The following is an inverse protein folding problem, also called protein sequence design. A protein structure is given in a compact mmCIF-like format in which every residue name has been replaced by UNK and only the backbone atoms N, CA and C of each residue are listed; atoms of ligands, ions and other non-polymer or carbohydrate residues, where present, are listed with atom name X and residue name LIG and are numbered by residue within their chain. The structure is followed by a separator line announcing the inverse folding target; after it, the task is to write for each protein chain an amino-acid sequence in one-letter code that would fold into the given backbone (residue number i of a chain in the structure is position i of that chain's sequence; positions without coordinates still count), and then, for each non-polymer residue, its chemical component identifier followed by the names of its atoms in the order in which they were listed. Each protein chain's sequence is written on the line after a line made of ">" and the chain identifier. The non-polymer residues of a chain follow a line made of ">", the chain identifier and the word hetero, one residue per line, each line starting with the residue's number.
data_IF_359111554432
#
_entry.id   IF_359111554432
#
_cell.length_a   1.000
_cell.length_b   1.000
_cell.length_c   1.000
_cell.angle_alpha   90.00
_cell.angle_beta   90.00
_cell.angle_gamma   90.00
#
_symmetry.space_group_name_H-M   'P 1'
#
loop_
_entity.id
_entity.type
_entity.pdbx_description
1 polymer ?
#
# COMPACT_ATOMS: atom_id res chain seq x y z
N UNK A 1 -41.13 26.66 -7.90
CA UNK A 1 -39.81 25.64 -8.06
C UNK A 1 -38.27 26.11 -8.53
N UNK A 2 -37.46 25.71 -7.34
CA UNK A 2 -36.09 25.73 -7.39
C UNK A 2 -35.40 24.98 -8.32
N UNK A 3 -35.06 25.02 -9.32
CA UNK A 3 -34.41 24.30 -9.66
C UNK A 3 -32.97 23.48 -9.17
N UNK A 4 -32.97 22.23 -7.83
CA UNK A 4 -31.99 21.88 -7.17
C UNK A 4 -30.80 21.86 -8.26
N UNK A 5 -30.16 22.66 -8.03
CA UNK A 5 -28.21 22.70 -9.19
C UNK A 5 -27.96 21.35 -8.86
N UNK A 6 -27.89 20.41 -9.68
CA UNK A 6 -26.86 19.61 -9.52
C UNK A 6 -24.84 19.46 -9.37
N UNK A 7 -24.86 19.16 -8.40
CA UNK A 7 -23.13 19.76 -8.02
C UNK A 7 -22.87 18.64 -8.93
N UNK A 8 -21.96 19.22 -10.01
CA UNK A 8 -21.56 18.42 -10.72
C UNK A 8 -19.83 17.96 -10.24
N UNK A 9 -20.52 16.41 -10.03
CA UNK A 9 -18.94 15.51 -9.33
C UNK A 9 -17.30 16.27 -10.30
N UNK A 10 -16.93 17.25 -9.88
CA UNK A 10 -15.14 17.24 -10.69
C UNK A 10 -14.35 15.90 -10.78
N UNK A 11 -14.44 15.43 -10.03
CA UNK A 11 -13.50 14.21 -10.41
C UNK A 11 -14.02 12.73 -11.05
N UNK A 12 -13.05 12.70 -12.48
CA UNK A 12 -13.39 11.39 -12.76
C UNK A 12 -13.25 10.19 -12.09
N UNK A 13 -14.02 9.49 -11.98
CA UNK A 13 -13.19 8.07 -10.67
C UNK A 13 -11.91 7.35 -11.00
N UNK A 14 -10.90 7.78 -12.29
CA UNK A 14 -9.83 7.61 -12.68
C UNK A 14 -8.79 8.86 -11.28
N UNK A 15 -9.96 10.00 -10.74
CA UNK A 15 -8.61 10.90 -9.83
C UNK A 15 -9.43 10.79 -8.49
N UNK A 16 -10.26 10.13 -8.05
CA UNK A 16 -11.13 9.97 -6.89
C UNK A 16 -9.41 9.62 -5.85
N UNK A 17 -9.60 11.09 -4.84
CA UNK A 17 -8.82 11.10 -4.12
C UNK A 17 -9.14 10.10 -2.85
N UNK A 18 -8.42 9.33 -1.89
CA UNK A 18 -8.93 8.97 -0.93
C UNK A 18 -9.24 9.66 0.79
N UNK A 19 -8.54 10.78 0.13
CA UNK A 19 -8.30 12.24 1.59
C UNK A 19 -9.79 12.10 1.63
N UNK A 20 -10.39 12.15 2.85
CA UNK A 20 -11.55 13.43 3.39
C UNK A 20 -11.32 14.95 3.14
N UNK A 21 -12.69 15.16 3.00
CA UNK A 21 -12.76 16.84 3.07
C UNK A 21 -11.92 17.34 3.59
N UNK A 22 -10.91 18.51 3.55
CA UNK A 22 -9.94 19.25 4.52
C UNK A 22 -9.15 18.29 4.98
N UNK A 23 -9.04 17.07 4.70
CA UNK A 23 -7.59 16.57 5.30
C UNK A 23 -6.45 16.94 4.59
N UNK A 24 -5.22 17.14 5.00
CA UNK A 24 -4.30 17.76 4.64
C UNK A 24 -2.90 16.74 3.62
N UNK A 25 -3.22 16.90 2.36
CA UNK A 25 -2.54 16.45 1.24
C UNK A 25 -1.34 17.08 0.46
N UNK A 26 -0.07 16.10 0.35
CA UNK A 26 0.70 16.30 -0.83
C UNK A 26 0.38 16.22 -2.07
N UNK A 27 0.41 16.61 -3.24
CA UNK A 27 0.40 16.50 -4.62
C UNK A 27 1.69 15.45 -5.40
N UNK A 28 1.35 14.24 -5.68
CA UNK A 28 2.56 13.35 -6.46
C UNK A 28 3.76 13.49 -5.80
N UNK A 29 3.62 12.91 -4.29
CA UNK A 29 4.92 12.40 -3.50
C UNK A 29 6.04 11.78 -4.35
N UNK A 30 5.22 10.55 -5.10
CA UNK A 30 6.13 9.96 -5.35
C UNK A 30 6.92 10.36 -7.26
N UNK A 31 6.23 10.97 -7.48
CA UNK A 31 6.86 11.75 -8.81
C UNK A 31 7.85 12.85 -8.09
N UNK A 32 7.41 13.48 -6.69
CA UNK A 32 8.48 14.42 -6.95
C UNK A 32 9.66 13.64 -5.83
N UNK A 33 9.34 13.08 -5.35
CA UNK A 33 10.75 12.24 -4.72
C UNK A 33 11.88 11.39 -5.47
N UNK A 34 11.25 10.88 -6.34
CA UNK A 34 12.18 10.41 -7.66
C UNK A 34 12.65 11.46 -8.57
N UNK A 35 12.24 12.38 -8.61
CA UNK A 35 12.79 13.82 -9.54
C UNK A 35 13.87 14.34 -8.76
N UNK A 36 13.73 14.41 -6.99
CA UNK A 36 15.16 14.84 -6.32
C UNK A 36 15.48 13.83 -6.19
N UNK A 37 15.60 12.35 -5.90
CA UNK A 37 16.99 11.44 -6.11
C UNK A 37 17.44 11.67 -7.19
N UNK A 38 16.89 11.27 -8.59
CA UNK A 38 17.23 11.18 -9.87
C UNK A 38 18.23 12.89 -10.05
N UNK A 39 18.19 13.47 -9.45
CA UNK A 39 19.19 14.39 -9.52
C UNK A 39 20.25 14.01 -9.16
N UNK A 40 20.68 13.24 -8.13
CA UNK A 40 22.44 12.76 -7.80
C UNK A 40 22.58 11.44 -8.31
N UNK A 41 21.58 10.69 -9.17
CA UNK A 41 21.62 9.29 -9.02
C UNK A 41 21.24 9.82 -11.05
N UNK A 42 21.95 9.17 -12.02
CA UNK A 42 22.34 9.26 -13.79
C UNK A 42 21.77 7.97 -13.81
N UNK A 43 22.13 6.76 -12.78
CA UNK A 43 21.70 5.43 -13.58
C UNK A 43 20.14 5.22 -13.25
N UNK A 44 18.70 5.99 -12.37
CA UNK A 44 17.72 6.05 -12.95
C UNK A 44 16.96 6.27 -13.62
N UNK A 45 16.19 5.53 -14.48
CA UNK A 45 15.63 5.54 -15.34
C UNK A 45 14.26 5.04 -15.07
N UNK A 46 13.15 6.13 -15.85
CA UNK A 46 11.81 5.50 -15.31
C UNK A 46 10.68 4.74 -16.64
N UNK A 47 10.11 4.13 -16.40
CA UNK A 47 9.56 3.34 -17.44
C UNK A 47 7.88 3.12 -17.12
N UNK A 48 6.88 3.34 -18.09
CA UNK A 48 5.52 3.19 -18.00
C UNK A 48 4.75 2.58 -19.04
N UNK A 49 3.57 2.03 -18.79
CA UNK A 49 2.75 1.25 -20.01
C UNK A 49 1.74 2.03 -20.00
N UNK A 50 2.07 3.43 -21.10
CA UNK A 50 0.90 4.43 -20.76
C UNK A 50 -0.01 4.83 -19.51
N UNK A 51 0.90 5.41 -18.81
CA UNK A 51 0.11 5.55 -17.26
C UNK A 51 1.04 6.43 -16.32
N UNK A 52 1.91 6.93 -17.11
CA UNK A 52 2.45 7.77 -16.91
C UNK A 52 1.52 9.16 -15.47
N UNK A 53 0.82 9.74 -16.11
CA UNK A 53 0.20 10.62 -15.51
C UNK A 53 -0.23 10.08 -14.17
N UNK A 54 -0.67 8.80 -14.94
CA UNK A 54 -2.24 8.18 -13.57
C UNK A 54 -1.09 7.43 -12.31
N UNK A 55 0.51 7.68 -12.73
CA UNK A 55 1.03 6.93 -11.82
C UNK A 55 2.46 8.43 -10.93
N UNK A 56 1.56 9.43 -11.21
CA UNK A 56 2.33 10.75 -10.87
C UNK A 56 3.97 10.14 -11.44
N UNK A 57 4.72 9.57 -12.55
CA UNK A 57 5.68 9.58 -13.25
C UNK A 57 5.71 10.54 -14.17
N UNK A 58 5.04 11.35 -14.50
CA UNK A 58 4.86 12.16 -15.13
C UNK A 58 6.04 13.36 -15.17
N UNK A 59 6.02 13.61 -13.63
CA UNK A 59 6.84 14.36 -13.10
C UNK A 59 8.36 14.40 -13.41
N UNK A 60 8.64 12.67 -13.39
CA UNK A 60 9.88 12.25 -13.94
C UNK A 60 10.16 12.39 -15.64
N UNK A 61 9.06 12.21 -16.26
CA UNK A 61 9.37 12.74 -17.98
C UNK A 61 9.32 13.94 -17.92
N UNK A 62 9.17 15.15 -17.51
CA UNK A 62 9.23 16.58 -17.42
C UNK A 62 10.36 17.00 -17.68
N UNK A 63 10.91 16.37 -16.15
CA UNK A 63 12.44 16.63 -15.55
C UNK A 63 13.60 16.04 -16.26
N UNK A 64 12.90 14.88 -16.72
CA UNK A 64 14.66 13.96 -17.37
C UNK A 64 13.83 13.10 -18.67
N UNK A 65 13.72 13.87 -19.47
CA UNK A 65 12.91 13.63 -20.66
C UNK A 65 13.79 12.14 -21.13
N UNK A 66 15.19 12.38 -21.52
CA UNK A 66 16.17 11.40 -22.19
C UNK A 66 16.38 9.68 -21.41
N UNK A 67 15.40 10.70 -20.01
CA UNK A 67 15.77 8.50 -19.06
C UNK A 67 15.04 8.01 -18.95
N UNK A 68 13.41 8.70 -19.78
CA UNK A 68 11.94 8.15 -19.57
C UNK A 68 11.28 7.26 -20.65
N UNK A 69 10.94 6.52 -20.63
CA UNK A 69 10.60 5.33 -21.60
C UNK A 69 9.16 5.23 -21.58
N UNK A 70 8.44 5.46 -22.57
CA UNK A 70 7.27 4.85 -22.80
C UNK A 70 6.88 3.74 -23.29
N UNK A 71 6.15 2.45 -23.18
CA UNK A 71 6.38 1.64 -23.54
C UNK A 71 5.02 0.86 -24.12
N UNK A 72 3.73 1.52 -24.03
CA UNK A 72 2.58 1.66 -24.28
C UNK A 72 1.62 0.73 -23.32
N UNK A 73 0.50 -0.02 -23.82
CA UNK A 73 0.15 -0.74 -22.73
C UNK A 73 0.03 -2.33 -23.20
N UNK A 74 1.42 -2.47 -22.77
CA UNK A 74 2.23 -3.67 -23.04
C UNK A 74 3.41 -3.75 -21.38
N UNK A 75 1.99 -4.65 -20.42
CA UNK A 75 3.13 -4.87 -19.21
C UNK A 75 4.40 -5.79 -19.57
N UNK A 76 4.23 -6.73 -20.02
CA UNK A 76 5.15 -7.75 -20.06
C UNK A 76 6.41 -7.13 -21.06
N UNK A 77 5.88 -6.39 -21.96
CA UNK A 77 7.29 -5.58 -22.54
C UNK A 77 7.99 -4.44 -21.59
N UNK A 78 7.48 -3.90 -20.61
CA UNK A 78 7.53 -2.77 -19.63
C UNK A 78 8.59 -3.58 -19.01
N UNK A 79 8.09 -4.63 -18.11
CA UNK A 79 9.33 -5.62 -17.20
C UNK A 79 10.35 -6.47 -17.66
N UNK A 80 10.11 -6.46 -19.08
CA UNK A 80 11.17 -7.07 -20.08
C UNK A 80 12.06 -6.07 -20.28
N UNK A 81 11.85 -5.09 -20.53
CA UNK A 81 12.36 -3.62 -20.70
C UNK A 81 13.61 -3.40 -20.06
N UNK A 82 12.99 -3.37 -18.70
CA UNK A 82 13.53 -2.77 -17.41
C UNK A 82 14.19 -3.82 -17.31
N UNK A 83 14.20 -4.90 -17.58
CA UNK A 83 15.08 -6.35 -16.67
C UNK A 83 16.13 -5.98 -17.50
N UNK A 84 15.96 -5.78 -19.00
CA UNK A 84 17.36 -5.64 -19.71
C UNK A 84 18.09 -4.02 -19.15
N UNK A 85 17.66 -3.09 -18.82
CA UNK A 85 18.24 -2.07 -18.24
C UNK A 85 18.82 -2.31 -17.19
N UNK A 86 18.23 -2.76 -16.42
CA UNK A 86 18.84 -3.53 -14.73
C UNK A 86 20.37 -4.33 -14.71
N UNK A 87 20.45 -5.28 -15.99
CA UNK A 87 21.61 -5.97 -16.89
C UNK A 87 22.31 -5.03 -16.87
N UNK A 88 22.71 -3.91 -17.64
CA UNK A 88 23.14 -2.75 -17.59
C UNK A 88 23.50 -1.64 -16.87
N UNK A 89 23.24 -2.18 -15.95
CA UNK A 89 23.70 -1.20 -14.72
C UNK A 89 22.83 0.06 -14.29
N UNK A 90 22.09 0.30 -14.44
CA UNK A 90 20.83 1.50 -14.49
C UNK A 90 19.41 0.39 -13.52
N UNK A 91 18.99 1.87 -13.09
CA UNK A 91 17.85 1.37 -11.32
C UNK A 91 16.75 1.88 -12.24
N UNK A 92 15.59 1.04 -13.09
CA UNK A 92 14.73 1.19 -13.45
C UNK A 92 13.41 1.51 -12.45
N UNK A 93 12.53 2.14 -12.53
CA UNK A 93 11.32 2.78 -11.69
C UNK A 93 10.69 2.51 -12.83
N UNK A 94 9.54 1.77 -12.13
CA UNK A 94 8.77 1.46 -13.41
C UNK A 94 7.26 1.52 -12.88
N UNK A 95 6.24 1.67 -13.71
CA UNK A 95 5.08 2.01 -12.92
C UNK A 95 4.01 1.81 -14.26
N UNK A 96 3.06 1.23 -13.74
CA UNK A 96 1.66 0.67 -14.33
C UNK A 96 0.47 0.75 -12.94
N UNK A 97 -1.06 -0.15 -13.06
CA UNK A 97 -1.40 -0.21 -12.05
C UNK A 97 -1.20 -1.48 -11.61
N UNK A 98 -2.12 -1.87 -10.25
CA UNK A 98 -1.11 -2.70 -9.49
C UNK A 98 -1.75 -4.14 -10.27
N UNK A 99 -3.26 -4.23 -10.56
CA UNK A 99 -3.83 -5.07 -11.34
C UNK A 99 -3.21 -5.44 -12.74
N UNK A 100 -2.53 -4.55 -12.88
CA UNK A 100 -1.93 -5.16 -14.18
C UNK A 100 -0.43 -5.66 -14.41
N UNK A 101 -0.03 -5.09 -13.37
CA UNK A 101 0.92 -5.50 -13.34
C UNK A 101 1.22 -7.21 -12.74
N UNK A 102 0.51 -7.13 -11.38
CA UNK A 102 0.24 -8.61 -10.62
C UNK A 102 -0.37 -9.53 -11.80
N UNK A 103 -1.47 -9.33 -12.95
CA UNK A 103 -2.25 -10.22 -13.77
C UNK A 103 -1.56 -10.62 -14.95
N UNK A 104 -1.14 -9.40 -15.35
CA UNK A 104 -0.44 -9.61 -16.70
C UNK A 104 0.68 -9.56 -16.93
N UNK A 105 1.82 -9.05 -15.96
CA UNK A 105 3.19 -9.39 -16.16
C UNK A 105 3.76 -10.02 -15.46
N UNK A 106 3.28 -11.15 -14.57
CA UNK A 106 3.35 -11.83 -13.49
C UNK A 106 4.81 -12.52 -13.74
N UNK A 107 4.53 -13.70 -14.95
CA UNK A 107 5.77 -14.46 -15.27
C UNK A 107 6.88 -13.31 -16.16
N UNK A 108 6.52 -12.54 -16.48
CA UNK A 108 7.62 -11.55 -16.96
C UNK A 108 8.69 -10.72 -15.45
N UNK A 109 7.76 -10.61 -14.56
CA UNK A 109 8.51 -9.89 -13.18
C UNK A 109 9.08 -11.24 -12.89
N UNK A 110 8.40 -12.38 -12.44
CA UNK A 110 9.04 -13.70 -12.09
C UNK A 110 10.60 -14.13 -12.79
N UNK A 111 9.86 -14.19 -14.44
CA UNK A 111 11.53 -15.15 -14.98
C UNK A 111 12.48 -14.32 -15.68
N UNK A 112 11.94 -12.48 -15.54
CA UNK A 112 13.17 -11.73 -15.69
C UNK A 112 13.64 -10.86 -14.93
N UNK A 113 13.00 -10.57 -14.32
CA UNK A 113 13.87 -9.60 -13.02
C UNK A 113 13.95 -10.40 -11.32
N UNK A 114 12.84 -11.14 -11.08
CA UNK A 114 12.87 -11.67 -9.63
C UNK A 114 13.63 -13.03 -9.69
N UNK A 115 14.13 -13.85 -10.98
CA UNK A 115 14.32 -15.09 -11.02
C UNK A 115 15.90 -14.63 -10.59
N UNK A 116 16.48 -13.72 -11.20
CA UNK A 116 18.22 -12.94 -11.14
C UNK A 116 18.44 -11.67 -10.22
N UNK A 117 17.26 -11.93 -9.31
CA UNK A 117 17.39 -10.47 -8.36
C UNK A 117 17.59 -9.33 -9.07
N UNK A 118 17.10 -9.30 -10.12
CA UNK A 118 17.72 -7.40 -10.80
C UNK A 118 16.60 -6.33 -9.62
N UNK A 119 17.90 -5.27 -9.57
CA UNK A 119 17.54 -3.99 -9.17
C UNK A 119 16.30 -3.20 -9.83
N UNK A 120 15.24 -3.59 -9.44
CA UNK A 120 13.94 -3.30 -10.69
C UNK A 120 13.20 -2.80 -9.30
N UNK A 121 12.70 -1.25 -9.50
CA UNK A 121 11.55 -0.60 -8.53
C UNK A 121 10.40 -0.81 -8.96
N UNK A 122 9.34 -1.28 -9.11
CA UNK A 122 7.68 -1.83 -9.66
C UNK A 122 6.84 -1.10 -8.70
N UNK A 123 6.51 0.79 -9.05
CA UNK A 123 5.60 1.42 -8.55
C UNK A 123 4.34 0.90 -9.14
N UNK A 124 3.06 0.83 -8.63
CA UNK A 124 2.14 0.44 -9.24
C UNK A 124 1.29 1.16 -8.28
N UNK A 125 0.16 2.18 -9.08
CA UNK A 125 -0.92 2.64 -8.46
C UNK A 125 -2.06 1.85 -8.28
N UNK A 126 -3.31 2.22 -7.76
CA UNK A 126 -4.74 1.33 -7.24
C UNK A 126 -4.36 0.19 -6.94
N UNK A 127 -4.00 0.24 -6.08
CA UNK A 127 -3.63 -1.25 -5.17
C UNK A 127 -5.01 -1.23 -4.52
N UNK A 128 -5.48 -2.28 -4.12
CA UNK A 128 -6.79 -2.78 -3.33
C UNK A 128 -7.88 -2.38 -4.00
N UNK A 129 -8.66 -1.59 -2.57
CA UNK A 129 -9.87 -0.99 -3.42
C UNK A 129 -9.42 0.68 -3.18
N UNK A 130 -8.71 1.02 -4.33
CA UNK A 130 -8.59 2.54 -3.95
C UNK A 130 -9.14 3.16 -5.46
N UNK A 131 -10.43 2.22 -6.37
CA UNK A 131 -10.66 2.92 -7.68
C UNK A 131 -12.08 2.03 -7.99
N UNK A 132 -13.09 3.04 -8.17
CA UNK A 132 -14.73 2.80 -8.29
C UNK A 132 -14.42 2.24 -9.37
N UNK A 133 -13.32 1.72 -10.46
CA UNK A 133 -13.86 0.83 -11.88
C UNK A 133 -14.78 -0.56 -11.80
N UNK A 134 -14.67 -1.03 -11.07
CA UNK A 134 -15.03 -2.46 -10.28
C UNK A 134 -13.65 -3.23 -10.73
N UNK A 135 -13.74 -4.95 -10.99
CA UNK A 135 -12.87 -5.99 -10.54
C UNK A 135 -11.59 -5.53 -11.85
N UNK A 136 -11.79 -5.22 -13.33
CA UNK A 136 -10.70 -4.85 -14.09
C UNK A 136 -9.60 -3.84 -13.77
N UNK A 137 -9.87 -3.11 -12.70
CA UNK A 137 -8.83 -2.13 -11.80
C UNK A 137 -8.83 -2.08 -10.77
N UNK A 138 -9.46 -2.98 -10.12
CA UNK A 138 -8.72 -3.32 -8.13
C UNK A 138 -8.18 -4.57 -8.22
N UNK A 139 -6.99 -3.96 -7.71
CA UNK A 139 -5.63 -4.89 -7.33
C UNK A 139 -5.91 -5.48 -6.09
N UNK A 140 -7.18 -6.39 -5.54
CA UNK A 140 -7.15 -6.80 -4.29
C UNK A 140 -6.87 -7.67 -4.04
N UNK A 141 -5.91 -8.41 -4.76
CA UNK A 141 -5.04 -9.97 -4.70
C UNK A 141 -3.96 -10.12 -5.56
N UNK A 142 -3.28 -8.59 -5.51
CA UNK A 142 -1.79 -8.04 -5.72
C UNK A 142 -0.85 -8.69 -4.80
N UNK A 143 -1.25 -8.47 -3.74
CA UNK A 143 0.00 -9.08 -2.45
C UNK A 143 -0.25 -10.87 -1.94
N UNK A 144 -1.41 -11.54 -2.45
CA UNK A 144 -1.56 -12.42 -2.56
C UNK A 144 -0.94 -13.32 -3.77
N UNK A 145 -0.74 -12.71 -4.89
CA UNK A 145 0.24 -13.28 -5.88
C UNK A 145 1.47 -13.09 -6.11
N UNK A 146 2.06 -11.88 -5.49
CA UNK A 146 3.39 -11.27 -5.25
C UNK A 146 4.40 -12.09 -3.88
N UNK A 147 3.51 -12.42 -2.81
CA UNK A 147 4.17 -12.94 -1.73
C UNK A 147 4.93 -14.40 -2.25
N UNK A 148 4.18 -15.22 -2.70
CA UNK A 148 4.72 -16.09 -3.33
C UNK A 148 5.80 -16.14 -4.18
N UNK A 149 6.21 -14.95 -4.70
CA UNK A 149 7.38 -14.78 -5.63
C UNK A 149 8.92 -14.63 -4.78
N UNK A 150 10.00 -15.55 -4.98
CA UNK A 150 11.23 -15.50 -4.46
C UNK A 150 11.88 -14.27 -4.72
N UNK A 151 12.75 -13.45 -3.69
CA UNK A 151 13.50 -12.58 -3.96
C UNK A 151 12.57 -11.04 -4.04
N UNK A 152 11.33 -11.21 -4.88
CA UNK A 152 10.54 -10.08 -4.44
C UNK A 152 10.25 -9.30 -2.80
N UNK A 153 10.59 -8.38 -2.63
CA UNK A 153 10.15 -7.35 -1.65
C UNK A 153 8.83 -6.37 -2.07
N UNK A 154 7.56 -6.51 -1.20
CA UNK A 154 6.26 -5.87 -1.40
C UNK A 154 6.48 -4.96 -0.19
N UNK A 155 5.94 -3.61 -0.79
CA UNK A 155 6.19 -2.32 0.02
C UNK A 155 4.31 -2.07 0.23
N UNK A 156 3.94 -1.06 1.31
CA UNK A 156 2.55 -0.62 1.13
C UNK A 156 2.66 0.34 1.84
N UNK A 157 2.75 1.79 1.45
CA UNK A 157 3.32 2.75 2.29
C UNK A 157 1.50 3.58 2.33
N UNK A 158 2.28 3.66 3.85
CA UNK A 158 0.40 4.37 4.18
C UNK A 158 0.18 5.78 4.03
N UNK A 159 1.14 6.39 3.83
CA UNK A 159 0.86 8.27 3.09
C UNK A 159 1.72 8.66 2.11
N UNK A 160 1.49 9.99 2.08
CA UNK A 160 2.63 11.00 1.53
C UNK A 160 3.67 11.34 2.07
N UNK A 161 3.96 11.15 3.26
CA UNK A 161 4.81 11.53 4.56
C UNK A 161 6.26 10.28 4.46
N UNK A 162 5.15 8.91 4.20
CA UNK A 162 6.28 7.99 4.11
C UNK A 162 6.76 7.44 2.44
N UNK A 163 5.82 7.24 1.67
CA UNK A 163 6.35 7.70 0.36
C UNK A 163 7.19 8.35 0.26
N UNK A 164 7.73 9.67 0.65
CA UNK A 164 8.44 10.67 0.63
C UNK A 164 10.14 9.81 0.59
N UNK A 165 9.97 9.18 2.26
CA UNK A 165 11.13 8.28 2.45
C UNK A 165 10.97 6.92 2.14
N UNK A 166 10.31 6.41 1.38
CA UNK A 166 10.49 4.41 0.69
C UNK A 166 11.24 5.12 -0.41
N UNK A 167 10.74 5.93 -1.42
CA UNK A 167 11.43 6.10 -2.56
C UNK A 167 13.40 6.19 -2.60
N UNK A 168 13.29 7.16 -1.90
CA UNK A 168 15.16 6.84 -1.97
C UNK A 168 16.05 5.54 -0.51
N UNK A 169 14.99 5.18 0.34
CA UNK A 169 15.19 4.10 0.99
C UNK A 169 15.80 2.90 0.27
N UNK A 170 14.40 2.61 -1.05
CA UNK A 170 14.74 1.41 -1.72
C UNK A 170 15.53 1.49 -2.98
N UNK A 171 16.08 2.60 -3.17
CA UNK A 171 17.37 2.81 -4.59
C UNK A 171 18.04 1.92 -4.98
N UNK A 172 18.77 2.11 -3.40
CA UNK A 172 19.68 1.00 -3.02
C UNK A 172 19.48 -0.73 -2.51
N UNK A 173 18.25 -1.19 -2.23
CA UNK A 173 17.97 -2.04 -2.18
C UNK A 173 18.00 -3.17 -3.30
N UNK A 174 19.19 -4.14 -2.69
CA UNK A 174 19.51 -5.15 -3.98
C UNK A 174 17.86 -6.03 -4.48
N UNK A 175 18.53 -6.34 -5.65
CA UNK A 175 16.87 -6.58 -5.49
C UNK A 175 15.70 -5.86 -6.13
N UNK A 176 14.42 -7.06 -6.60
CA UNK A 176 13.07 -6.13 -6.97
C UNK A 176 11.99 -5.70 -5.53
N UNK A 177 11.90 -4.86 -5.97
CA UNK A 177 10.56 -4.07 -5.13
C UNK A 177 9.25 -4.13 -5.99
N UNK A 178 8.18 -4.64 -5.70
CA UNK A 178 6.91 -4.02 -5.87
C UNK A 178 6.50 -3.02 -4.48
N UNK A 179 5.64 -2.05 -5.02
CA UNK A 179 5.49 -0.75 -4.35
C UNK A 179 4.18 -0.45 -4.43
N UNK A 180 3.02 -0.81 -3.47
CA UNK A 180 1.66 -0.34 -3.57
C UNK A 180 1.85 0.76 -3.39
N UNK A 181 1.05 1.79 -4.48
CA UNK A 181 1.12 3.38 -5.00
C UNK A 181 0.02 3.98 -4.59
N UNK A 182 -0.27 4.79 -3.94
CA UNK A 182 -0.97 5.71 -3.68
C UNK A 182 -0.47 7.30 -4.12
N UNK A 183 -1.41 7.62 -5.32
CA UNK A 183 -1.10 8.68 -6.01
C UNK A 183 -2.21 9.82 -5.89
N UNK A 184 -1.42 10.72 -6.82
CA UNK A 184 -2.15 12.31 -6.88
C UNK A 184 -2.06 13.31 -5.67
N UNK A 185 -3.29 13.68 -5.21
CA UNK A 185 -3.08 14.66 -3.78
C UNK A 185 -3.44 13.16 -3.02
N UNK A 186 -2.24 12.80 -2.22
CA UNK A 186 -2.09 11.58 -0.92
C UNK A 186 -2.01 12.60 0.16
N UNK A 187 -2.99 11.60 1.44
CA UNK A 187 -3.21 12.00 2.22
C UNK A 187 -1.52 12.34 3.34
N UNK A 188 -1.53 13.33 4.23
CA UNK A 188 -0.35 13.26 5.36
C UNK A 188 -1.44 13.30 6.88
N UNK A 189 -0.64 11.98 7.28
CA UNK A 189 -0.95 11.38 8.08
C UNK A 189 -0.20 11.07 9.38
N UNK A 190 1.56 10.24 8.67
CA UNK A 190 2.41 9.99 9.68
C UNK A 190 2.83 11.10 10.11
N UNK A 191 3.08 12.09 9.81
CA UNK A 191 3.97 13.63 9.93
C UNK A 191 3.47 13.95 11.04
N UNK A 192 2.44 13.65 11.91
CA UNK A 192 2.23 13.84 13.26
C UNK A 192 2.60 13.27 14.04
N UNK A 193 3.20 12.04 14.19
CA UNK A 193 3.94 11.32 14.82
C UNK A 193 5.51 11.13 14.29
N UNK A 194 5.93 10.94 15.37
CA UNK A 194 8.04 10.67 15.17
C UNK A 194 8.15 9.80 14.54
N UNK A 195 7.09 9.28 13.38
CA UNK A 195 7.60 8.47 12.16
C UNK A 195 9.08 8.37 11.25
N UNK A 196 9.59 7.68 11.62
CA UNK A 196 10.90 7.22 10.34
C UNK A 196 10.57 5.72 9.53
N UNK A 197 10.92 6.01 8.25
CA UNK A 197 10.46 4.54 7.28
C UNK A 197 12.12 4.06 7.96
N UNK A 198 12.26 2.62 7.64
CA UNK A 198 13.37 1.84 7.74
C UNK A 198 12.56 0.58 7.61
N UNK A 199 13.51 0.87 6.24
CA UNK A 199 13.50 -0.66 5.35
C UNK A 199 13.18 -2.08 6.00
N UNK A 200 12.85 -2.73 5.77
CA UNK A 200 11.90 -4.00 6.70
C UNK A 200 11.41 -4.33 8.03
N UNK A 201 11.44 -2.64 8.23
CA UNK A 201 10.51 -2.68 9.89
C UNK A 201 9.20 -1.91 10.00
N UNK A 202 8.76 -3.01 11.12
CA UNK A 202 7.51 -2.48 11.59
C UNK A 202 7.57 -1.48 13.28
N UNK A 203 6.20 -0.51 12.76
CA UNK A 203 6.84 0.97 14.17
C UNK A 203 5.47 0.52 14.64
N UNK A 204 5.41 0.71 16.10
CA UNK A 204 4.22 1.39 16.82
C UNK A 204 4.44 2.77 16.93
N UNK A 205 3.23 2.92 16.46
CA UNK A 205 2.59 4.89 16.02
C UNK A 205 1.68 4.87 17.24
N UNK A 206 1.33 3.98 17.81
CA UNK A 206 0.07 4.22 19.05
C UNK A 206 0.56 3.13 19.88
N UNK A 207 0.50 3.73 21.24
CA UNK A 207 0.17 2.14 22.32
C UNK A 207 -1.61 2.38 22.44
N UNK A 208 -2.01 1.05 22.83
CA UNK A 208 -3.60 0.82 23.33
C UNK A 208 -3.40 -0.39 24.25
N UNK A 209 -4.48 -0.26 25.16
CA UNK A 209 -4.75 -1.61 26.41
C UNK A 209 -5.76 -2.91 26.19
N UNK A 210 -6.76 -2.41 24.97
CA UNK A 210 -8.03 -3.64 24.94
C UNK A 210 -7.34 -4.37 23.73
N UNK A 211 -6.86 -3.60 22.55
CA UNK A 211 -6.29 -4.30 21.52
C UNK A 211 -4.89 -3.65 20.73
N UNK A 212 -4.66 -4.09 20.05
CA UNK A 212 -3.79 -3.48 18.60
C UNK A 212 -3.96 -3.88 17.24
N UNK A 213 -3.96 -3.18 16.74
CA UNK A 213 -4.05 -3.28 14.69
C UNK A 213 -2.64 -3.11 14.54
N UNK A 214 -2.19 -4.27 13.90
CA UNK A 214 -1.18 -4.43 12.94
C UNK A 214 -1.62 -3.93 11.33
N UNK A 215 -1.12 -2.79 10.63
CA UNK A 215 -1.77 -2.67 9.48
C UNK A 215 -0.81 -2.50 8.70
N UNK A 216 -1.26 -2.19 7.24
CA UNK A 216 -0.06 -1.40 6.26
C UNK A 216 -0.76 -0.63 5.33
N UNK A 217 -0.27 0.44 4.52
CA UNK A 217 -1.09 1.33 3.67
C UNK A 217 -2.39 1.95 4.10
N UNK A 218 -3.35 2.06 3.12
CA UNK A 218 -4.44 2.86 3.36
C UNK A 218 -4.99 2.48 4.83
N UNK A 219 -4.76 1.06 4.94
CA UNK A 219 -5.27 0.94 6.36
C UNK A 219 -4.97 1.57 7.70
N UNK A 220 -3.56 1.83 7.66
CA UNK A 220 -2.92 2.36 9.22
C UNK A 220 -3.50 4.01 9.12
N UNK A 221 -3.75 4.46 7.94
CA UNK A 221 -4.51 5.42 8.40
C UNK A 221 -5.80 5.86 8.71
N UNK A 222 -6.72 4.62 8.52
CA UNK A 222 -7.74 4.72 8.87
C UNK A 222 -7.85 4.02 9.96
N UNK A 223 -7.11 2.98 10.66
CA UNK A 223 -6.48 2.27 12.19
C UNK A 223 -6.03 3.24 12.94
N UNK A 224 -5.43 4.42 12.84
CA UNK A 224 -4.97 6.08 13.51
C UNK A 224 -6.18 6.50 14.00
N UNK A 225 -7.04 6.93 13.06
CA UNK A 225 -8.81 7.77 12.95
C UNK A 225 -9.55 6.38 14.02
N UNK A 226 -9.70 5.30 13.45
CA UNK A 226 -10.61 4.50 14.40
C UNK A 226 -10.09 4.24 15.90
N UNK A 227 -8.67 4.36 15.77
CA UNK A 227 -8.47 4.88 17.51
C UNK A 227 -8.45 5.59 18.34
N UNK A 228 -8.90 6.99 17.33
CA UNK A 228 -9.20 7.56 18.38
C UNK A 228 -10.60 8.12 18.60
N UNK A 229 -11.37 7.34 17.57
CA UNK A 229 -12.71 7.65 17.87
C UNK A 229 -12.77 6.35 19.03
N UNK A 230 -12.51 5.41 19.16
CA UNK A 230 -12.50 4.27 20.14
C UNK A 230 -12.24 5.06 21.32
N UNK A 231 -11.24 5.82 21.32
CA UNK A 231 -10.74 6.13 22.59
C UNK A 231 -11.54 7.06 23.63
N UNK A 232 -12.73 7.82 22.21
CA UNK A 232 -13.57 8.58 22.67
C UNK A 232 -15.01 8.00 23.67
N UNK A 233 -14.91 6.70 23.25
CA UNK A 233 -15.69 5.76 24.12
C UNK A 233 -14.88 4.53 24.55
N UNK A 234 -13.90 5.59 25.49
CA UNK A 234 -12.77 4.44 26.40
C UNK A 234 -12.34 3.32 26.00
N UNK A 235 -12.05 2.99 24.69
CA UNK A 235 -11.77 1.66 24.25
C UNK A 235 -10.61 2.16 23.20
N UNK A 236 -9.23 2.25 24.31
CA UNK A 236 -8.07 2.46 23.82
C UNK A 236 -7.44 0.82 23.22
N UNK A 237 -6.94 2.14 21.83
CA UNK A 237 -6.41 0.83 21.20
C UNK A 237 -5.14 1.20 20.26
N UNK A 238 -4.05 0.38 20.39
CA UNK A 238 -2.80 0.79 20.37
C UNK A 238 -2.58 0.29 18.14
N UNK A 239 -1.73 0.82 17.57
CA UNK A 239 -1.62 0.84 16.08
C UNK A 239 -0.60 0.45 16.21
N UNK A 240 0.14 -0.72 15.09
CA UNK A 240 1.32 -1.03 14.63
C UNK A 240 1.06 -1.08 13.27
N UNK A 241 2.08 -0.44 12.29
CA UNK A 241 2.06 -0.04 11.05
C UNK A 241 3.31 -1.17 10.71
N UNK A 242 3.20 -1.72 9.94
CA UNK A 242 4.24 -2.44 9.17
C UNK A 242 4.05 -2.66 7.51
N UNK A 243 5.08 -1.45 6.70
CA UNK A 243 4.75 -1.13 5.52
C UNK A 243 5.50 -2.14 4.63
N UNK A 244 6.46 -2.97 5.16
CA UNK A 244 7.07 -4.08 4.51
C UNK A 244 6.15 -5.39 4.76
N UNK A 245 5.45 -5.66 3.82
CA UNK A 245 4.36 -6.92 3.78
C UNK A 245 5.50 -8.32 3.31
N UNK A 246 7.01 -7.84 2.56
CA UNK A 246 7.76 -9.25 2.75
C UNK A 246 9.23 -8.68 2.11
N UNK A 247 10.10 -9.17 3.34
CA UNK A 247 10.10 -9.79 4.33
C UNK A 247 9.05 -9.18 5.06
N UNK A 248 8.34 -9.67 6.35
CA UNK A 248 7.57 -9.61 7.45
C UNK A 248 8.75 -8.95 8.28
N UNK A 249 8.44 -8.34 9.53
CA UNK A 249 9.93 -7.86 10.14
C UNK A 249 8.90 -8.72 11.53
N UNK A 250 9.48 -10.14 11.59
CA UNK A 250 8.72 -11.14 12.40
C UNK A 250 8.75 -10.66 14.10
N UNK A 251 10.25 -10.31 13.87
CA UNK A 251 10.60 -9.66 15.64
C UNK A 251 9.61 -8.59 16.34
N UNK A 252 9.19 -7.59 15.36
CA UNK A 252 8.08 -6.76 15.41
C UNK A 252 6.96 -7.24 15.98
N UNK A 253 7.04 -8.24 14.95
CA UNK A 253 5.47 -8.59 14.89
C UNK A 253 4.94 -9.18 15.99
N UNK A 254 5.88 -10.49 16.30
CA UNK A 254 5.71 -11.13 17.30
C UNK A 254 6.07 -10.71 18.53
N UNK A 255 6.97 -9.60 19.26
CA UNK A 255 6.93 -8.85 19.64
C UNK A 255 5.39 -8.12 20.05
N UNK A 256 4.95 -7.78 19.59
CA UNK A 256 3.75 -6.80 19.66
C UNK A 256 2.17 -7.73 20.08
N UNK A 257 2.61 -8.72 19.26
CA UNK A 257 1.09 -9.94 19.54
C UNK A 257 1.49 -10.61 21.01
N UNK A 258 2.60 -10.90 21.05
CA UNK A 258 3.17 -11.88 22.05
C UNK A 258 2.81 -10.69 23.43
N UNK A 259 2.98 -9.55 23.65
CA UNK A 259 3.03 -8.68 24.71
C UNK A 259 1.52 -8.61 24.89
N UNK A 260 0.73 -8.50 23.86
CA UNK A 260 -1.27 -8.67 23.18
C UNK A 260 -1.81 -9.50 23.84
N UNK A 261 -0.85 -11.29 23.56
CA UNK A 261 -1.51 -12.44 24.05
C UNK A 261 -1.20 -12.84 25.77
N UNK A 262 -0.20 -12.32 26.30
CA UNK A 262 0.02 -12.21 27.26
C UNK A 262 -1.14 -11.33 28.35
N UNK A 263 -1.15 -10.33 27.74
CA UNK A 263 -2.36 -9.13 28.28
C UNK A 263 -3.78 -9.37 28.43
N UNK A 264 -3.91 -10.53 27.24
CA UNK A 264 -5.28 -10.79 27.39
C UNK A 264 -5.90 -10.07 25.85
N UNK A 265 -5.11 -8.94 25.37
CA UNK A 265 -6.01 -7.69 24.12
C UNK A 265 -5.83 -8.77 23.11
N UNK A 266 -6.78 -7.94 22.47
CA UNK A 266 -7.18 -8.56 21.04
C UNK A 266 -5.54 -7.66 19.75
N UNK A 267 -5.49 -8.78 18.82
CA UNK A 267 -5.05 -8.87 17.99
C UNK A 267 -5.95 -8.11 17.02
N UNK A 268 -5.77 -7.79 16.03
CA UNK A 268 -6.75 -7.08 14.55
C UNK A 268 -5.15 -7.04 13.68
N UNK A 269 -5.77 -7.48 12.19
CA UNK A 269 -4.91 -7.10 11.15
C UNK A 269 -5.44 -6.20 10.33
N UNK A 270 -5.18 -5.14 9.66
CA UNK A 270 -6.16 -4.88 8.74
C UNK A 270 -4.95 -4.07 7.53
N UNK A 271 -6.14 -4.40 6.38
CA UNK A 271 -5.45 -4.45 5.00
C UNK A 271 -6.27 -3.74 4.11
N UNK A 272 -5.95 -3.24 2.93
CA UNK A 272 -6.65 -3.28 1.68
C UNK A 272 -6.24 -4.00 0.53
N UNK A 273 -6.66 -5.78 0.93
CA UNK A 273 -6.29 -6.82 0.18
C UNK A 273 -7.65 -7.69 0.65
N UNK A 274 -7.27 -8.84 -0.36
CA UNK A 274 -8.56 -9.85 0.01
C UNK A 274 -8.21 -10.57 1.39
N UNK A 275 -8.76 -10.65 2.04
CA UNK A 275 -8.52 -11.51 3.23
C UNK A 275 -7.38 -12.88 3.16
N UNK A 276 -7.87 -13.22 2.10
CA UNK A 276 -7.16 -14.50 1.35
C UNK A 276 -5.11 -13.65 1.16
N UNK A 277 -4.57 -14.22 1.14
CA UNK A 277 -3.25 -14.13 0.92
C UNK A 277 -2.03 -12.93 1.31
N UNK A 278 -2.45 -12.01 2.07
CA UNK A 278 -2.51 -10.75 2.19
C UNK A 278 -1.74 -10.52 4.00
N UNK A 279 -1.87 -9.55 4.00
CA UNK A 279 -0.48 -9.31 5.51
C UNK A 279 -1.38 -10.13 6.83
N UNK A 280 -2.41 -10.58 6.94
CA UNK A 280 -3.07 -10.75 7.63
C UNK A 280 -3.02 -12.26 7.88
N UNK A 281 -2.89 -12.85 6.57
CA UNK A 281 -2.65 -14.28 6.53
C UNK A 281 -1.43 -14.62 7.20
N UNK A 282 -0.05 -13.71 6.43
CA UNK A 282 1.57 -13.48 6.77
C UNK A 282 1.47 -13.46 8.47
N UNK A 283 0.73 -12.60 8.82
CA UNK A 283 1.07 -12.39 10.39
C UNK A 283 0.52 -13.89 10.74
N UNK A 284 -1.04 -14.04 10.63
CA UNK A 284 -1.36 -15.46 11.75
C UNK A 284 -0.55 -16.45 11.42
N UNK A 285 0.02 -16.96 10.17
CA UNK A 285 0.95 -17.90 10.12
C UNK A 285 2.45 -17.99 11.22
N UNK A 286 3.01 -16.73 10.51
CA UNK A 286 4.39 -16.27 11.43
C UNK A 286 3.64 -16.58 13.12
N UNK A 287 2.66 -15.82 13.79
CA UNK A 287 2.39 -16.57 15.15
C UNK A 287 1.90 -17.73 15.32
N UNK A 288 1.44 -18.96 14.18
CA UNK A 288 1.02 -20.20 14.38
C UNK A 288 2.79 -20.45 14.67
N UNK A 289 3.53 -20.26 13.33
CA UNK A 289 4.61 -21.49 13.75
C UNK A 289 5.92 -21.07 14.76
N UNK A 290 5.45 -19.84 15.53
CA UNK A 290 6.21 -19.21 16.62
C UNK A 290 5.76 -19.50 18.41
N UNK A 291 4.49 -20.33 18.22
CA UNK A 291 3.24 -20.63 19.16
C UNK A 291 2.53 -19.74 19.93
N UNK A 292 2.44 -18.57 19.39
CA UNK A 292 1.90 -16.74 19.72
C UNK A 292 0.15 -17.32 19.69
N UNK A 293 -0.58 -17.59 20.32
CA UNK A 293 -1.94 -17.56 19.73
C UNK A 293 -2.85 -16.56 20.57
N UNK A 294 -2.62 -15.31 20.20
CA UNK A 294 -3.68 -14.39 20.36
C UNK A 294 -5.65 -14.84 20.01
N UNK A 295 -6.33 -13.59 20.98
CA UNK A 295 -7.49 -13.49 20.34
C UNK A 295 -7.04 -12.44 18.94
N UNK A 296 -7.77 -13.33 18.07
CA UNK A 296 -7.30 -12.76 16.28
C UNK A 296 -8.72 -12.51 15.39
N UNK A 297 -8.09 -10.95 14.66
CA UNK A 297 -9.77 -11.03 14.23
C UNK A 297 -8.37 -10.35 12.63
N UNK A 298 -9.67 -10.44 11.83
CA UNK A 298 -8.68 -9.75 10.32
C UNK A 298 -10.02 -8.37 10.12
N UNK A 299 -9.40 -7.04 9.67
CA UNK A 299 -10.02 -6.15 9.16
C UNK A 299 -9.09 -6.51 7.12
N UNK A 300 -10.33 -6.46 6.51
CA UNK A 300 -9.88 -7.44 4.92
C UNK A 300 -11.00 -6.66 4.21
N UNK A 301 -10.81 -6.76 2.70
CA UNK A 301 -11.68 -7.08 1.97
C UNK A 301 -12.06 -8.40 1.67
N UNK A 302 -13.34 -8.80 1.58
CA UNK A 302 -13.96 -10.26 1.44
C UNK A 302 -13.75 -11.04 0.22
N UNK A 303 -13.32 -12.21 0.43
CA UNK A 303 -12.90 -13.07 -1.12
C UNK A 303 -14.15 -12.98 -2.31
N UNK A 304 -14.39 -11.99 -2.92
CA UNK A 304 -15.38 -11.78 -3.76
C UNK A 304 -14.57 -10.78 -5.09
N UNK A 305 -15.30 -10.86 -6.47
CA UNK A 305 -15.07 -9.40 -6.86
C UNK A 305 -15.95 -8.38 -6.35
N UNK A 306 -15.44 -7.41 -6.37
CA UNK A 306 -16.34 -6.08 -5.86
C UNK A 306 -16.72 -5.67 -6.39
N UNK A 307 -17.59 -4.44 -6.40
CA UNK A 307 -18.45 -3.67 -7.30
C UNK A 307 -17.68 -2.61 -7.50
N UNK A 308 -18.24 -2.14 -8.84
CA UNK A 308 -18.02 -0.53 -8.97
C UNK A 308 -18.67 0.65 -8.50
N UNK A 309 -18.16 1.63 -8.49
CA UNK A 309 -19.26 2.98 -7.51
C UNK A 309 -18.48 3.80 -6.49
N UNK A 310 -18.70 4.20 -5.69
CA UNK A 310 -18.01 5.53 -5.18
C UNK A 310 -17.08 4.84 -4.15
N UNK A 311 -15.93 5.01 -3.95
CA UNK A 311 -14.60 4.62 -2.97
C UNK A 311 -15.39 4.41 -1.75
N UNK A 312 -16.03 6.05 -1.36
CA UNK A 312 -17.01 5.93 0.43
C UNK A 312 -17.64 4.87 0.67
N UNK A 313 -18.62 4.72 -0.67
CA UNK A 313 -19.67 3.75 -0.29
C UNK A 313 -19.31 1.92 -0.33
N UNK A 314 -18.67 2.43 -1.37
CA UNK A 314 -17.34 0.53 -1.43
C UNK A 314 -17.21 0.34 -0.36
N UNK A 315 -16.50 1.60 0.29
CA UNK A 315 -14.96 1.46 1.64
C UNK A 315 -16.37 1.00 2.77
N UNK A 316 -17.56 1.37 3.13
CA UNK A 316 -18.25 0.99 3.84
C UNK A 316 -18.95 -0.21 3.64
N UNK A 317 -19.47 -0.33 2.57
CA UNK A 317 -19.93 -1.30 2.21
C UNK A 317 -19.10 -3.09 2.43
N UNK A 318 -17.99 -2.75 2.47
CA UNK A 318 -16.68 -3.88 2.31
C UNK A 318 -16.20 -4.01 3.41
N UNK A 319 -16.36 -3.05 4.75
CA UNK A 319 -16.10 -3.47 5.91
C UNK A 319 -14.59 -2.55 6.53
N UNK A 320 -14.12 -2.08 5.13
CA UNK A 320 -12.90 -0.96 5.37
C UNK A 320 -12.97 0.36 5.75
N UNK A 321 -14.09 1.04 5.85
CA UNK A 321 -14.08 2.42 5.78
C UNK A 321 -13.37 2.58 7.61
N UNK A 322 -13.25 3.65 8.14
CA UNK A 322 -13.23 3.83 9.87
C UNK A 322 -13.89 3.60 10.53
N UNK A 323 -15.48 4.13 9.87
CA UNK A 323 -16.71 4.05 10.82
C UNK A 323 -17.14 2.01 10.70
N UNK A 324 -16.83 1.41 9.94
CA UNK A 324 -16.77 0.35 9.76
C UNK A 324 -15.90 -0.23 10.70
N UNK A 325 -14.36 -0.45 10.74
CA UNK A 325 -13.69 -0.31 11.39
C UNK A 325 -13.94 -0.36 12.89
N UNK A 326 -14.45 0.82 13.37
CA UNK A 326 -14.78 1.12 15.13
C UNK A 326 -16.19 0.54 14.91
N UNK A 327 -16.97 -0.01 14.56
CA UNK A 327 -18.15 -0.94 14.84
C UNK A 327 -17.87 -2.05 15.07
N UNK A 328 -16.79 -2.86 13.83
CA UNK A 328 -16.26 -4.52 14.20
C UNK A 328 -15.48 -4.30 15.62
N UNK A 329 -14.34 -3.53 15.60
CA UNK A 329 -13.69 -3.54 16.82
C UNK A 329 -14.20 -3.36 18.21
N UNK A 330 -15.24 -2.05 18.64
CA UNK A 330 -16.11 -2.10 19.38
C UNK A 330 -16.83 -3.75 19.74
N UNK A 331 -17.50 -4.18 18.90
CA UNK A 331 -18.16 -5.17 18.57
C UNK A 331 -17.29 -6.54 19.31
N UNK A 332 -16.09 -6.76 18.48
CA UNK A 332 -15.49 -7.43 19.30
C UNK A 332 -14.53 -7.49 20.80
N UNK A 333 -14.71 -6.30 21.10
CA UNK A 333 -13.76 -6.29 22.34
C UNK A 333 -15.39 -6.11 23.53
N UNK A 334 -16.41 -5.82 23.50
CA UNK A 334 -17.39 -6.12 23.82
C UNK A 334 -18.21 -7.64 23.84
N UNK A 335 -17.56 -8.51 23.06
CA UNK A 335 -17.85 -10.08 23.22
C UNK A 335 -16.90 -10.81 23.67
#
# INVERSE_FOLDING_TARGET
>A
MTATQKKRLTTSAMIASIAAEGQPTQPAPFGHALVELARQRQDIVGLTADLSKYTDLHLFADAYPDRFFQMGMAEQLLMSAAAGMAREGFTPFVTTYAVFASRRAYDFICMAIAEENLNVKIACALPGLTTGYGPSHQATEDIAIFRGMPNLTIIDPCDAHEISQVVPAIVDHQGPVYMRLLRGKVPLVLDKYDYRYQHGKAQRIRSGKHAVIISSGLMTMRALEAAEELEKRGIDVGVVHSPVIKPLDEATILKEAGEAAIGGRLVITAENHSITGGLGEAIAATLMRHGVAPRFRQIALPDQFLAAGALPTLHDQYGISTSAMVAQIEQWILS
#
